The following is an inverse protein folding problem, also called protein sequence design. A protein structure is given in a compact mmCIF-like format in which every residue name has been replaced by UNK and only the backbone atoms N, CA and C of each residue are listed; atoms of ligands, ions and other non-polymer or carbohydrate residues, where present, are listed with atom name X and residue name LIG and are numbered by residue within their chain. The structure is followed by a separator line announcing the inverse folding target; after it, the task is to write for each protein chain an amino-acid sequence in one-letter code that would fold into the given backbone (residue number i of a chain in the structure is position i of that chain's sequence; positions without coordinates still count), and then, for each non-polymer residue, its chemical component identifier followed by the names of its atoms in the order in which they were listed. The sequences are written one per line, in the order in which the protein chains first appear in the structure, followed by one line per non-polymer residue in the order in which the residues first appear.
data_IF_438899794792
#
_entry.id   IF_438899794792
#
_cell.length_a   1.000
_cell.length_b   1.000
_cell.length_c   1.000
_cell.angle_alpha   90.00
_cell.angle_beta   90.00
_cell.angle_gamma   90.00
#
_symmetry.space_group_name_H-M   'P 1'
#
loop_
_entity.id
_entity.type
_entity.pdbx_description
1 polymer ?
#
# COMPACT_ATOMS: atom_id res chain seq x y z
N UNK A 1 -6.55 -2.45 -30.20
CA UNK A 1 -6.15 -3.84 -29.11
C UNK A 1 -6.07 -2.99 -27.95
N UNK A 2 -6.53 -3.04 -26.54
CA UNK A 2 -4.83 -1.94 -25.88
C UNK A 2 -3.90 -3.21 -25.01
N UNK A 3 -2.92 -2.51 -25.09
CA UNK A 3 -2.37 -3.28 -24.29
C UNK A 3 -2.79 -3.75 -22.82
N UNK A 4 -2.57 -4.99 -22.28
CA UNK A 4 -3.05 -5.56 -21.46
C UNK A 4 -1.74 -4.88 -20.08
N UNK A 5 -2.69 -4.04 -19.63
CA UNK A 5 -1.67 -3.10 -18.67
C UNK A 5 -2.12 -3.81 -16.90
N UNK A 6 -1.30 -4.84 -16.66
CA UNK A 6 -1.57 -5.22 -15.58
C UNK A 6 -1.07 -4.15 -14.16
N UNK A 7 -2.39 -4.10 -13.31
CA UNK A 7 -2.12 -2.57 -12.35
C UNK A 7 -1.95 -3.82 -11.25
N UNK A 8 -0.99 -3.17 -10.18
CA UNK A 8 -0.54 -3.60 -9.05
C UNK A 8 -1.54 -2.86 -8.00
N UNK A 9 -1.84 -1.56 -7.94
CA UNK A 9 -2.90 -0.95 -7.15
C UNK A 9 -3.54 0.22 -8.09
N UNK A 10 -4.67 0.34 -7.59
CA UNK A 10 -5.87 1.28 -8.10
C UNK A 10 -6.05 2.40 -7.11
N UNK A 11 -6.07 3.67 -7.09
CA UNK A 11 -6.88 4.43 -6.43
C UNK A 11 -7.50 5.68 -7.06
N UNK A 12 -8.49 6.27 -6.39
CA UNK A 12 -8.94 7.37 -6.35
C UNK A 12 -8.50 8.76 -5.59
N UNK A 13 -8.15 9.65 -5.95
CA UNK A 13 -7.08 10.93 -5.25
C UNK A 13 -7.59 12.27 -6.22
N UNK A 14 -7.70 13.21 -5.47
CA UNK A 14 -7.98 14.43 -5.76
C UNK A 14 -9.02 14.60 -7.36
N UNK A 15 -10.21 14.00 -7.41
CA UNK A 15 -11.07 13.75 -8.54
C UNK A 15 -10.23 12.93 -10.05
N UNK A 16 -9.45 12.18 -9.86
CA UNK A 16 -8.49 11.36 -10.60
C UNK A 16 -8.39 10.33 -10.05
N UNK A 17 -8.58 8.95 -10.98
CA UNK A 17 -8.21 7.54 -10.83
C UNK A 17 -6.82 7.43 -11.52
N UNK A 18 -5.71 6.80 -10.19
CA UNK A 18 -4.61 6.80 -10.70
C UNK A 18 -4.34 5.00 -10.21
N UNK A 19 -3.60 4.78 -11.05
CA UNK A 19 -3.09 3.38 -10.96
C UNK A 19 -1.63 3.47 -11.34
N UNK A 20 -0.85 1.88 -10.57
CA UNK A 20 0.78 1.98 -11.04
C UNK A 20 0.78 0.85 -11.52
N UNK A 21 1.76 0.76 -12.46
CA UNK A 21 1.75 -0.37 -13.06
C UNK A 21 2.59 -1.41 -12.66
N UNK A 22 2.90 -2.97 -12.64
CA UNK A 22 3.95 -3.42 -12.33
C UNK A 22 5.50 -2.87 -12.45
N UNK A 23 5.25 -1.99 -13.03
CA UNK A 23 7.22 -1.36 -13.38
C UNK A 23 6.89 -0.36 -12.42
N UNK A 24 6.35 0.43 -11.93
CA UNK A 24 6.00 1.27 -11.06
C UNK A 24 5.99 2.59 -11.56
N UNK A 25 5.44 2.34 -12.68
CA UNK A 25 5.00 3.92 -13.37
C UNK A 25 3.62 4.23 -13.00
N UNK A 26 2.97 5.40 -12.99
CA UNK A 26 2.47 5.85 -12.62
C UNK A 26 1.44 6.45 -13.48
N UNK A 27 -0.33 6.05 -13.62
CA UNK A 27 -0.75 6.32 -14.81
C UNK A 27 -1.70 6.61 -14.34
N UNK A 28 -2.79 8.17 -14.73
CA UNK A 28 -4.02 8.81 -14.16
C UNK A 28 -4.66 8.44 -15.72
N UNK A 29 -5.81 7.89 -15.38
CA UNK A 29 -7.10 7.20 -15.90
C UNK A 29 -8.34 8.39 -16.08
N UNK A 30 -8.54 9.13 -17.18
CA UNK A 30 -9.63 9.98 -17.10
C UNK A 30 -11.21 9.18 -17.91
N UNK A 31 -12.45 9.14 -16.97
CA UNK A 31 -13.64 9.28 -18.15
C UNK A 31 -13.92 10.33 -18.99
N UNK A 32 -13.56 10.11 -20.00
CA UNK A 32 -13.74 10.90 -21.08
C UNK A 32 -15.39 10.42 -21.67
N UNK A 33 -16.53 11.31 -21.64
CA UNK A 33 -17.62 11.24 -22.06
C UNK A 33 -17.43 11.58 -23.75
N UNK A 34 -18.04 10.79 -24.76
CA UNK A 34 -18.19 10.39 -26.16
C UNK A 34 -19.52 10.67 -26.53
N UNK A 35 -19.12 11.24 -27.94
CA UNK A 35 -21.07 11.11 -28.38
C UNK A 35 -22.18 9.82 -28.52
N UNK A 36 -21.91 8.68 -27.88
CA UNK A 36 -22.37 7.65 -28.46
C UNK A 36 -22.15 6.50 -26.67
N UNK A 37 -20.58 6.72 -26.29
CA UNK A 37 -19.69 5.69 -25.30
C UNK A 37 -18.47 6.57 -24.63
N UNK A 38 -18.59 6.35 -23.21
CA UNK A 38 -17.71 6.56 -22.32
C UNK A 38 -16.28 5.68 -22.67
N UNK A 39 -15.04 6.60 -22.83
CA UNK A 39 -13.90 6.44 -22.79
C UNK A 39 -12.80 6.78 -21.64
N UNK A 40 -12.41 5.43 -21.56
CA UNK A 40 -10.70 5.96 -20.91
C UNK A 40 -10.23 6.16 -21.44
N UNK A 41 -9.00 7.71 -21.09
CA UNK A 41 -7.91 7.90 -21.60
C UNK A 41 -7.22 7.81 -20.42
N UNK A 42 -6.28 6.93 -20.78
CA UNK A 42 -4.71 6.62 -20.00
C UNK A 42 -4.02 7.66 -20.64
N UNK A 43 -3.17 8.31 -19.16
CA UNK A 43 -1.88 8.93 -19.57
C UNK A 43 -0.93 8.43 -18.36
N UNK A 44 0.70 8.60 -18.90
CA UNK A 44 1.83 8.01 -17.93
C UNK A 44 1.76 9.77 -17.04
N UNK A 45 1.51 9.81 -16.16
CA UNK A 45 1.99 10.76 -15.39
C UNK A 45 2.83 10.93 -14.81
N UNK A 46 4.22 9.79 -13.99
CA UNK A 46 5.51 9.45 -14.19
C UNK A 46 6.74 8.19 -14.71
N UNK A 47 7.50 8.37 -14.91
CA UNK A 47 8.33 7.40 -15.33
C UNK A 47 8.34 6.16 -14.59
N UNK A 48 8.65 4.95 -15.68
CA UNK A 48 9.05 3.40 -14.28
C UNK A 48 10.11 3.86 -13.82
N UNK A 49 9.87 3.58 -12.47
CA UNK A 49 10.78 3.96 -11.14
C UNK A 49 11.49 1.95 -11.19
N UNK A 50 12.59 2.25 -11.38
CA UNK A 50 13.89 1.15 -12.11
C UNK A 50 13.85 0.01 -10.98
N UNK A 51 12.64 -0.58 -10.91
CA UNK A 51 12.66 -1.60 -9.47
C UNK A 51 13.51 -2.94 -9.83
N UNK A 52 14.30 -3.24 -8.88
CA UNK A 52 15.29 -4.46 -8.99
C UNK A 52 14.58 -5.79 -9.04
N UNK A 53 13.49 -6.08 -8.19
CA UNK A 53 13.38 -6.97 -7.85
C UNK A 53 11.85 -7.25 -7.97
N UNK A 54 10.76 -8.69 -7.06
CA UNK A 54 9.50 -8.30 -6.86
C UNK A 54 9.33 -7.71 -5.92
N UNK A 55 8.48 -7.00 -6.53
CA UNK A 55 7.97 -5.86 -5.42
C UNK A 55 6.36 -5.17 -5.66
N UNK A 56 5.90 -5.71 -4.35
CA UNK A 56 4.33 -5.18 -4.39
C UNK A 56 3.95 -3.46 -4.13
N UNK A 57 3.33 -3.05 -4.59
CA UNK A 57 3.14 -1.43 -4.80
C UNK A 57 1.82 -1.15 -4.38
N UNK A 58 1.31 0.03 -3.72
CA UNK A 58 0.56 0.22 -2.85
C UNK A 58 0.42 1.44 -2.77
N UNK A 59 -1.67 2.20 -3.16
CA UNK A 59 -1.02 3.25 -2.68
C UNK A 59 -1.96 3.91 -1.27
N UNK A 60 -1.74 4.72 -0.64
CA UNK A 60 -2.18 5.06 0.66
C UNK A 60 -2.44 6.61 0.99
N UNK A 61 -3.15 7.05 1.30
CA UNK A 61 -4.12 8.49 1.67
C UNK A 61 -3.71 8.70 3.17
N UNK A 62 -3.27 9.71 3.51
CA UNK A 62 -3.03 9.84 4.63
C UNK A 62 -3.94 10.73 5.03
N UNK A 63 -4.21 11.14 6.23
CA UNK A 63 -5.48 11.36 7.01
C UNK A 63 -5.37 13.04 6.94
N UNK A 64 -4.11 13.38 6.56
CA UNK A 64 -3.87 15.15 6.00
C UNK A 64 -4.20 15.44 4.33
N UNK A 65 -4.59 14.23 3.87
CA UNK A 65 -5.18 14.36 2.64
C UNK A 65 -3.74 14.13 1.59
N UNK A 66 -2.28 13.61 2.06
CA UNK A 66 -1.47 13.25 1.24
C UNK A 66 -1.51 11.64 0.37
N UNK A 67 -1.21 11.94 -0.59
CA UNK A 67 -0.99 10.53 -1.48
C UNK A 67 0.58 9.92 -0.95
N UNK A 68 0.57 8.34 -0.74
CA UNK A 68 2.05 8.05 -0.47
C UNK A 68 1.91 6.82 -1.48
N UNK A 69 3.22 6.34 -2.43
CA UNK A 69 3.24 5.21 -2.89
C UNK A 69 4.52 4.37 -1.78
N UNK A 70 3.87 3.05 -1.77
CA UNK A 70 4.76 2.20 -0.57
C UNK A 70 5.30 1.04 -1.61
N UNK A 71 6.47 0.80 -1.72
CA UNK A 71 7.50 -0.29 -2.07
C UNK A 71 7.66 -1.49 -1.27
N UNK A 72 6.82 -2.10 -1.41
CA UNK A 72 7.20 -3.67 -0.29
C UNK A 72 7.96 -4.72 -1.32
N UNK A 73 9.57 -4.53 -1.42
CA UNK A 73 10.50 -5.56 -1.87
C UNK A 73 10.78 -7.13 -0.58
N UNK A 74 10.05 -7.52 -1.48
CA UNK A 74 10.76 -9.32 -1.09
C UNK A 74 12.02 -9.76 -1.27
N UNK A 75 12.35 -9.96 -0.12
CA UNK A 75 13.66 -10.88 -0.11
C UNK A 75 13.56 -12.10 -0.04
N UNK A 76 14.38 -12.56 -1.52
CA UNK A 76 14.14 -14.06 -2.06
C UNK A 76 14.82 -14.98 -1.02
N UNK A 77 15.11 -14.98 -0.11
CA UNK A 77 16.17 -15.99 0.72
C UNK A 77 15.13 -15.85 2.07
N UNK A 78 14.60 -14.96 2.16
CA UNK A 78 13.37 -15.22 3.80
C UNK A 78 12.24 -14.78 3.44
N UNK A 79 11.25 -15.15 3.67
CA UNK A 79 9.56 -14.46 3.64
C UNK A 79 9.19 -13.98 4.88
N UNK A 80 10.33 -13.87 5.61
CA UNK A 80 10.43 -12.41 6.84
C UNK A 80 11.36 -11.74 6.29
N UNK A 81 11.28 -10.06 6.41
CA UNK A 81 12.11 -9.60 5.96
C UNK A 81 12.15 -8.63 5.01
N UNK A 82 10.68 -8.31 4.57
CA UNK A 82 10.46 -7.27 3.19
C UNK A 82 11.21 -5.73 4.02
N UNK A 83 11.49 -5.16 3.00
CA UNK A 83 12.25 -4.10 2.93
C UNK A 83 11.19 -2.58 2.47
N UNK A 84 11.37 -1.83 3.17
CA UNK A 84 10.03 -0.86 2.89
C UNK A 84 10.87 0.66 2.20
N UNK A 85 10.23 1.27 1.09
CA UNK A 85 10.31 2.34 0.42
C UNK A 85 8.61 3.43 0.55
N UNK A 86 8.66 4.02 0.85
CA UNK A 86 7.79 4.92 0.74
C UNK A 86 7.96 6.04 -0.25
N UNK A 87 7.03 6.76 -1.12
CA UNK A 87 7.43 8.21 -1.62
C UNK A 87 5.97 8.81 -1.09
N UNK A 88 6.15 10.00 -0.84
CA UNK A 88 4.91 11.38 -1.15
C UNK A 88 4.62 11.55 -2.83
N UNK A 89 3.73 11.76 -2.89
CA UNK A 89 3.80 11.67 -4.37
C UNK A 89 2.74 13.10 -4.64
N UNK A 90 3.17 14.20 -4.97
CA UNK A 90 3.05 15.65 -5.68
C UNK A 90 2.53 15.67 -6.65
N UNK A 91 1.55 15.92 -7.13
CA UNK A 91 0.84 16.25 -8.82
C UNK A 91 1.16 17.44 -8.95
N UNK A 92 1.55 18.84 -9.40
CA UNK A 92 1.75 19.94 -10.03
C UNK A 92 0.46 19.65 -10.49
N UNK A 93 -0.07 21.62 -10.49
CA UNK A 93 -0.87 21.81 -11.59
C UNK A 93 -1.32 21.64 -13.01
N UNK A 94 0.45 20.90 -13.49
CA UNK A 94 0.30 21.31 -14.69
C UNK A 94 0.52 19.03 -14.97
N UNK A 95 -0.04 18.43 -14.19
CA UNK A 95 0.27 17.11 -13.96
C UNK A 95 1.51 16.49 -13.80
N UNK A 96 1.94 17.29 -14.07
CA UNK A 96 3.51 16.23 -13.63
C UNK A 96 3.66 16.07 -12.26
N UNK A 97 4.02 14.84 -11.90
CA UNK A 97 4.61 13.78 -10.55
C UNK A 97 6.18 14.05 -9.73
N UNK A 98 6.28 14.30 -8.93
CA UNK A 98 7.13 14.32 -8.22
C UNK A 98 6.89 13.34 -6.97
N UNK A 99 7.97 12.28 -7.22
CA UNK A 99 8.32 11.57 -6.18
C UNK A 99 9.00 12.00 -4.84
N UNK A 100 8.81 12.31 -3.78
CA UNK A 100 9.60 12.40 -2.66
C UNK A 100 9.90 11.34 -1.64
N UNK A 101 11.00 10.78 -1.42
CA UNK A 101 10.87 9.79 -0.21
C UNK A 101 10.44 10.46 0.80
N UNK A 102 9.97 9.50 1.89
CA UNK A 102 9.93 10.02 3.15
C UNK A 102 10.53 9.17 4.39
N UNK A 103 11.10 9.02 5.61
CA UNK A 103 11.53 8.48 6.36
C UNK A 103 10.72 8.65 7.86
N UNK A 104 9.66 9.50 7.47
CA UNK A 104 8.68 9.49 8.48
C UNK A 104 7.45 9.81 8.20
N UNK A 105 6.61 8.98 9.01
CA UNK A 105 4.87 8.90 8.51
C UNK A 105 4.11 10.33 9.20
N UNK A 106 4.93 11.21 9.94
CA UNK A 106 4.46 11.75 10.48
C UNK A 106 3.28 11.44 11.87
N UNK A 107 3.29 10.48 12.59
CA UNK A 107 2.87 9.95 13.37
C UNK A 107 1.72 8.98 12.82
N UNK A 108 1.43 9.00 11.76
CA UNK A 108 0.99 7.88 11.38
C UNK A 108 1.47 6.16 11.02
N UNK A 109 0.28 5.33 10.53
CA UNK A 109 1.00 4.12 10.21
C UNK A 109 0.30 3.65 9.16
N UNK A 110 0.71 2.81 8.47
CA UNK A 110 0.20 2.12 7.51
C UNK A 110 -0.27 0.50 7.85
N UNK A 111 -1.43 0.26 7.14
CA UNK A 111 -1.89 -1.09 6.86
C UNK A 111 -1.77 -1.44 5.85
N UNK A 112 -1.45 -2.69 4.96
CA UNK A 112 -1.13 -3.02 3.78
C UNK A 112 -1.70 -4.44 3.69
N UNK A 113 -2.58 -4.60 3.11
CA UNK A 113 -3.38 -5.86 2.65
C UNK A 113 -2.35 -7.03 1.58
N UNK A 114 -2.86 -8.00 1.51
CA UNK A 114 -1.88 -9.25 0.44
C UNK A 114 -1.59 -9.01 -0.64
N UNK A 115 -2.89 -8.16 -1.25
CA UNK A 115 -2.81 -7.90 -2.61
C UNK A 115 -2.55 -6.43 -3.31
N UNK A 116 -3.53 -5.61 -2.63
CA UNK A 116 -3.65 -4.59 -3.57
C UNK A 116 -4.45 -3.64 -2.53
N UNK A 117 -4.50 -3.52 -1.27
CA UNK A 117 -4.81 -1.78 -0.39
C UNK A 117 -3.82 -1.51 0.53
N UNK A 118 -3.71 -0.43 0.34
CA UNK A 118 -2.82 0.50 1.43
C UNK A 118 -3.49 1.45 2.48
N UNK A 119 -4.07 1.25 3.21
CA UNK A 119 -4.89 2.32 4.64
C UNK A 119 -3.50 3.01 5.17
N UNK A 120 -3.66 4.66 5.76
CA UNK A 120 -2.89 4.92 6.50
C UNK A 120 -4.17 5.70 7.42
N UNK A 121 -3.24 5.67 9.01
CA UNK A 121 -4.00 6.11 9.93
C UNK A 121 -3.04 7.02 10.94
N UNK A 122 -3.94 7.70 11.80
CA UNK A 122 -3.23 8.23 12.48
C UNK A 122 -3.02 7.58 13.61
N UNK A 123 -1.89 6.78 14.56
CA UNK A 123 -1.03 5.84 15.34
C UNK A 123 -2.23 6.27 17.03
N UNK A 124 -2.33 7.53 16.90
CA UNK A 124 -2.57 8.38 18.23
C UNK A 124 -4.18 7.73 18.67
N UNK A 125 -4.92 7.47 17.12
CA UNK A 125 -6.50 7.19 17.04
C UNK A 125 -6.64 5.83 17.64
N UNK A 126 -5.74 5.09 17.77
CA UNK A 126 -5.90 3.54 17.75
C UNK A 126 -4.99 2.94 18.78
N UNK A 127 -5.20 2.72 20.22
CA UNK A 127 -4.41 2.20 21.13
C UNK A 127 -3.67 0.66 20.58
N UNK A 128 -2.01 0.50 21.03
CA UNK A 128 -1.65 -0.15 20.49
C UNK A 128 -1.01 -0.02 19.22
N UNK A 129 -1.96 0.43 18.69
CA UNK A 129 -0.91 1.21 16.95
C UNK A 129 0.20 1.96 17.52
N UNK A 130 1.47 2.02 16.98
CA UNK A 130 2.80 2.20 17.03
C UNK A 130 2.97 3.13 15.59
N UNK A 131 2.96 4.70 15.87
CA UNK A 131 3.38 5.65 14.77
C UNK A 131 4.74 4.92 13.94
N UNK A 132 4.57 5.48 12.92
CA UNK A 132 5.92 5.20 12.07
C UNK A 132 6.52 3.65 11.44
N UNK A 133 4.88 3.26 11.77
CA UNK A 133 4.92 1.66 11.56
C UNK A 133 4.29 1.33 10.33
N UNK A 134 4.95 0.10 9.76
CA UNK A 134 4.20 -0.36 8.52
C UNK A 134 3.44 -1.96 8.84
N UNK A 135 2.16 -2.01 9.23
CA UNK A 135 2.02 -3.00 9.31
C UNK A 135 1.52 -3.91 7.76
N UNK A 136 1.84 -5.48 7.58
CA UNK A 136 1.61 -5.91 6.24
C UNK A 136 1.59 -7.52 6.46
N UNK A 137 0.48 -7.92 5.98
CA UNK A 137 -0.05 -9.46 6.16
C UNK A 137 0.93 -10.45 5.03
N UNK A 138 1.63 -11.15 6.27
CA UNK A 138 3.09 -12.24 5.15
C UNK A 138 2.15 -13.54 5.48
N UNK A 139 1.98 -14.47 3.89
CA UNK A 139 1.82 -15.50 4.12
C UNK A 139 2.69 -17.00 4.88
N UNK A 140 1.83 -17.03 6.11
CA UNK A 140 2.42 -18.66 6.63
C UNK A 140 2.90 -19.56 5.49
N UNK A 141 4.07 -19.59 5.58
CA UNK A 141 4.59 -21.07 4.61
C UNK A 141 4.95 -21.65 5.58
N UNK A 142 4.66 -23.37 5.45
CA UNK A 142 5.14 -24.26 5.84
C UNK A 142 5.86 -24.78 6.96
N UNK A 143 4.74 -25.36 8.28
CA UNK A 143 5.24 -26.66 8.71
C UNK A 143 4.68 -26.20 10.71
N UNK A 144 4.66 -25.03 10.99
CA UNK A 144 3.38 -24.63 11.90
C UNK A 144 1.96 -25.00 11.55
N UNK A 145 1.16 -25.87 12.04
CA UNK A 145 0.21 -25.69 12.51
C UNK A 145 -0.46 -24.68 13.39
N UNK A 146 -0.56 -23.50 13.01
CA UNK A 146 -1.42 -22.64 13.23
C UNK A 146 -2.47 -23.31 13.18
N UNK A 147 -3.23 -23.36 13.91
CA UNK A 147 -4.91 -23.35 13.89
C UNK A 147 -5.16 -22.09 13.07
N UNK A 148 -5.88 -22.25 11.87
CA UNK A 148 -6.72 -21.99 10.74
C UNK A 148 -7.19 -20.73 11.38
N UNK A 149 -7.09 -19.72 12.73
CA UNK A 149 -7.33 -18.87 13.47
C UNK A 149 -6.60 -17.96 13.79
N UNK A 150 -4.81 -17.65 13.44
CA UNK A 150 -3.99 -16.72 13.20
C UNK A 150 -3.33 -16.41 11.81
N UNK A 151 -3.85 -15.46 12.41
CA UNK A 151 -2.82 -14.07 11.27
C UNK A 151 -1.50 -13.80 11.55
N UNK A 152 -0.44 -13.76 11.20
CA UNK A 152 0.85 -13.44 11.03
C UNK A 152 1.01 -11.88 10.34
N UNK A 153 1.33 -11.06 11.18
CA UNK A 153 1.60 -9.57 10.74
C UNK A 153 2.86 -9.25 11.19
N UNK A 154 3.84 -8.76 9.58
CA UNK A 154 4.66 -8.19 9.51
C UNK A 154 4.86 -6.75 10.14
N UNK A 155 5.40 -6.29 11.34
CA UNK A 155 5.74 -4.49 11.51
C UNK A 155 6.74 -4.20 11.17
N UNK A 156 7.18 -3.32 10.31
CA UNK A 156 8.46 -2.48 10.02
C UNK A 156 8.20 -1.25 10.61
N UNK A 157 9.50 -0.99 11.00
CA UNK A 157 9.63 0.33 11.76
C UNK A 157 10.42 0.90 10.79
N UNK A 158 9.66 2.12 10.23
CA UNK A 158 10.67 3.49 9.16
C UNK A 158 11.13 4.28 9.56
N UNK A 159 11.77 4.23 10.57
CA UNK A 159 12.57 4.75 11.58
C UNK A 159 13.88 4.09 11.41
N UNK A 160 14.51 3.70 12.14
CA UNK A 160 15.28 2.13 12.06
C UNK A 160 15.26 1.12 11.54
N UNK A 161 14.56 1.00 10.20
CA UNK A 161 14.86 -0.19 9.73
C UNK A 161 14.37 -1.52 10.14
N UNK A 162 14.11 -2.28 11.45
CA UNK A 162 13.52 -3.04 12.03
C UNK A 162 12.37 -3.64 11.61
N UNK A 163 12.30 -5.27 11.49
CA UNK A 163 11.12 -5.84 11.08
C UNK A 163 10.82 -6.49 12.70
N UNK A 164 9.58 -6.37 13.07
CA UNK A 164 8.97 -7.50 13.82
C UNK A 164 7.94 -8.42 13.37
N UNK A 165 7.74 -9.27 13.99
CA UNK A 165 6.84 -10.21 13.81
C UNK A 165 5.20 -10.37 15.38
N UNK A 166 4.06 -10.04 14.69
CA UNK A 166 3.25 -10.20 15.69
C UNK A 166 2.23 -11.50 14.83
N UNK A 167 1.62 -11.78 16.02
CA UNK A 167 0.28 -12.75 15.85
C UNK A 167 -1.12 -12.55 16.13
N UNK A 168 -1.82 -12.30 15.19
CA UNK A 168 -3.28 -11.56 15.41
C UNK A 168 -4.57 -12.83 15.74
N UNK A 169 -5.19 -12.68 16.26
CA UNK A 169 -6.04 -13.89 16.21
C UNK A 169 -7.32 -13.76 14.95
N UNK A 170 -7.26 -14.62 14.23
CA UNK A 170 -7.70 -14.52 12.48
C UNK A 170 -9.44 -14.42 12.72
N UNK A 171 -9.98 -14.47 14.03
CA UNK A 171 -11.36 -14.61 14.07
C UNK A 171 -12.20 -13.85 13.65
N UNK A 172 -11.82 -12.75 12.54
CA UNK A 172 -12.61 -12.18 11.51
C UNK A 172 -12.08 -11.58 10.67
N UNK A 173 -10.68 -11.65 9.92
CA UNK A 173 -10.56 -11.12 8.75
C UNK A 173 -9.97 -11.78 7.73
N UNK A 174 -10.58 -12.02 6.81
CA UNK A 174 -9.82 -11.89 5.26
C UNK A 174 -8.33 -11.77 4.88
N UNK A 175 -7.61 -12.75 4.44
CA UNK A 175 -6.19 -12.54 4.28
C UNK A 175 -6.04 -11.24 3.60
N UNK A 176 -6.70 -10.69 2.42
CA UNK A 176 -7.07 -9.91 1.26
C UNK A 176 -7.04 -8.35 1.51
N UNK A 177 -7.35 -8.18 2.98
CA UNK A 177 -8.32 -6.42 3.61
C UNK A 177 -7.04 -6.40 4.44
N UNK A 178 -6.80 -5.29 4.57
CA UNK A 178 -6.17 -4.48 5.59
C UNK A 178 -6.80 -4.00 6.97
N UNK A 179 -7.70 -5.28 7.04
CA UNK A 179 -8.60 -4.63 8.67
C UNK A 179 -8.27 -5.56 9.80
N UNK A 180 -7.05 -4.90 9.75
CA UNK A 180 -6.61 -5.61 11.55
C UNK A 180 -7.09 -4.50 12.57
N UNK A 181 -7.16 -3.08 12.43
CA UNK A 181 -7.76 -2.65 13.32
C UNK A 181 -9.24 -2.65 13.45
N UNK A 182 -9.44 -3.01 14.69
CA UNK A 182 -10.56 -3.53 15.45
C UNK A 182 -10.80 -2.09 15.97
N UNK A 183 -11.84 -1.28 15.34
CA UNK A 183 -12.27 -0.73 16.78
C UNK A 183 -12.78 -1.34 18.30
N UNK A 184 -11.70 -0.89 19.16
CA UNK A 184 -12.45 -0.62 20.21
C UNK A 184 -13.51 -0.11 20.61
N UNK A 185 -14.78 -0.61 19.91
CA UNK A 185 -15.96 0.14 20.32
C UNK A 185 -16.10 -0.12 22.39
N UNK A 186 -15.63 0.75 22.99
CA UNK A 186 -15.97 0.62 24.60
C UNK A 186 -17.35 0.35 24.62
N UNK A 187 -18.01 -0.45 24.46
CA UNK A 187 -18.67 -0.76 25.70
C UNK A 187 -19.34 -0.66 26.70
#
# INVERSE_FOLDING_TARGET
MFPLIYYHDITFYKDRMLGVTKRGGILSMEVVKGDESSKIKISKIAPELKVKSSVDRYFAETTDGHLLMVYRYHNNDSYHNSAYEIYKLIIDSNGKLECVPIANLGGESLFLGQRSCGVSVLASNYPGCLPNRIYSGVNCIDGLELDDHHLQVEVFNLEDKSVATSCFPAGCFGSDFPIWLVPTMNL
#
